data_IF_492763398906
#
_entry.id   IF_492763398906
#
_cell.length_a   1.000
_cell.length_b   1.000
_cell.length_c   1.000
_cell.angle_alpha   90.00
_cell.angle_beta   90.00
_cell.angle_gamma   90.00
#
_symmetry.space_group_name_H-M   'P 1'
#
loop_
_entity.id
_entity.type
_entity.pdbx_description
1 polymer ?
#
# COMPACT_ATOMS: atom_id res chain seq x y z
N UNK A 1 -6.68 16.82 27.05
CA UNK A 1 -6.77 15.19 25.85
C UNK A 1 -7.87 15.22 24.77
N UNK A 2 -7.19 15.55 23.64
CA UNK A 2 -7.45 15.47 22.42
C UNK A 2 -7.66 14.14 22.07
N UNK A 3 -9.48 14.14 22.10
CA UNK A 3 -10.16 12.40 21.19
C UNK A 3 -9.42 12.45 20.11
N UNK A 4 -8.35 12.19 19.46
CA UNK A 4 -8.03 11.42 18.12
C UNK A 4 -9.40 10.74 17.64
N UNK A 5 -9.92 11.60 17.30
CA UNK A 5 -11.36 11.48 16.18
C UNK A 5 -10.01 10.54 15.15
N UNK A 6 -11.07 9.19 15.30
CA UNK A 6 -10.82 8.32 14.49
C UNK A 6 -11.48 8.59 13.10
N UNK A 7 -10.52 9.14 11.98
CA UNK A 7 -11.19 9.90 11.15
C UNK A 7 -11.15 8.30 10.01
N UNK A 8 -12.99 8.27 9.38
CA UNK A 8 -13.52 7.08 9.10
C UNK A 8 -13.08 7.12 7.38
N UNK A 9 -13.08 6.58 6.57
CA UNK A 9 -13.30 6.98 5.07
C UNK A 9 -13.85 5.95 4.26
N UNK A 10 -14.93 6.29 3.52
CA UNK A 10 -15.84 5.05 3.39
C UNK A 10 -15.21 5.11 1.69
N UNK A 11 -14.84 4.01 1.00
CA UNK A 11 -14.27 3.82 -0.26
C UNK A 11 -15.19 2.30 -0.61
N UNK A 12 -14.94 2.30 -1.82
CA UNK A 12 -15.60 0.66 -2.56
C UNK A 12 -13.98 -0.09 -2.63
N UNK A 13 -14.18 -1.84 -2.69
CA UNK A 13 -12.99 -2.57 -2.96
C UNK A 13 -13.85 -3.60 -3.85
N UNK A 14 -13.55 -3.82 -5.22
CA UNK A 14 -14.78 -4.29 -6.30
C UNK A 14 -15.99 -4.17 -6.36
N UNK A 15 -15.88 -2.88 -5.95
CA UNK A 15 -17.84 -2.14 -5.36
C UNK A 15 -18.56 -2.57 -4.03
N UNK A 16 -17.56 -3.17 -3.27
CA UNK A 16 -18.39 -3.43 -1.97
C UNK A 16 -18.13 -2.33 -0.93
N UNK A 17 -18.99 -1.67 -0.21
CA UNK A 17 -18.03 -1.11 0.77
C UNK A 17 -17.00 -1.14 1.83
N UNK A 18 -16.11 -0.43 1.88
CA UNK A 18 -15.09 -1.10 3.03
C UNK A 18 -14.76 0.60 3.48
N UNK A 19 -14.99 0.43 5.15
CA UNK A 19 -14.49 1.54 5.30
C UNK A 19 -12.27 1.52 6.25
N UNK A 20 -12.00 2.56 6.09
CA UNK A 20 -10.93 2.81 6.22
C UNK A 20 -10.63 3.72 7.13
N UNK A 21 -9.48 3.40 8.50
CA UNK A 21 -9.45 4.11 9.29
C UNK A 21 -8.12 4.89 9.46
N UNK A 22 -7.45 5.95 10.12
CA UNK A 22 -5.94 6.42 10.14
C UNK A 22 -6.56 8.09 9.51
N UNK A 23 -5.51 8.49 9.56
CA UNK A 23 -5.36 10.05 9.61
C UNK A 23 -5.01 10.10 8.06
N UNK A 24 -5.44 10.48 6.97
CA UNK A 24 -4.75 10.99 5.62
C UNK A 24 -3.63 11.70 5.54
N UNK A 25 -2.44 11.99 4.67
CA UNK A 25 -2.05 12.69 4.87
C UNK A 25 -2.35 13.93 3.80
N UNK A 26 -1.85 15.10 4.61
CA UNK A 26 -2.55 16.18 4.00
C UNK A 26 -1.94 16.80 3.51
N UNK A 27 -2.21 16.99 2.18
CA UNK A 27 -1.55 18.23 1.16
C UNK A 27 -0.55 19.28 1.64
N UNK A 28 1.14 19.52 1.47
CA UNK A 28 1.94 20.49 1.88
C UNK A 28 2.29 20.52 3.18
N UNK A 29 1.91 19.32 3.87
CA UNK A 29 2.30 18.81 5.07
C UNK A 29 3.37 17.93 4.58
N UNK A 30 4.35 17.71 5.78
CA UNK A 30 5.40 16.37 5.60
C UNK A 30 4.91 15.48 5.92
N UNK A 31 5.02 14.12 4.84
CA UNK A 31 4.36 12.78 5.01
C UNK A 31 5.00 12.24 6.26
N UNK A 32 3.99 11.22 6.79
CA UNK A 32 4.14 10.90 7.68
C UNK A 32 5.79 9.73 7.89
N UNK A 33 6.47 9.61 8.71
CA UNK A 33 7.76 8.49 8.67
C UNK A 33 7.20 7.27 8.72
N UNK A 34 7.69 6.33 8.13
CA UNK A 34 7.44 5.23 8.38
C UNK A 34 9.05 3.86 8.23
N UNK A 35 8.40 2.91 8.73
CA UNK A 35 9.55 2.28 8.26
C UNK A 35 9.36 0.55 7.98
N UNK A 36 9.18 0.49 6.42
CA UNK A 36 9.23 -0.89 6.35
C UNK A 36 10.11 -1.81 5.40
N UNK A 37 9.67 -2.28 4.71
CA UNK A 37 10.93 -4.40 4.44
C UNK A 37 10.84 -4.14 3.03
N UNK A 38 11.99 -4.19 2.18
CA UNK A 38 12.53 -4.50 1.16
C UNK A 38 12.44 -5.65 1.02
N UNK A 39 12.86 -5.93 -0.73
CA UNK A 39 13.07 -7.47 -0.80
C UNK A 39 14.37 -8.43 -0.46
N UNK A 40 14.90 -7.88 0.26
CA UNK A 40 16.48 -7.75 0.92
C UNK A 40 15.93 -8.06 2.46
N UNK A 41 15.27 -8.13 3.01
CA UNK A 41 14.50 -7.71 4.17
C UNK A 41 15.45 -6.12 5.39
N UNK A 42 15.98 -5.40 4.85
CA UNK A 42 16.30 -3.98 4.92
C UNK A 42 15.10 -3.48 5.37
N UNK A 43 15.45 -2.68 6.76
CA UNK A 43 14.13 -1.28 6.76
C UNK A 43 14.58 -0.55 5.88
N UNK A 44 13.48 -0.06 5.37
CA UNK A 44 14.09 1.73 4.33
C UNK A 44 12.57 2.10 5.02
N UNK A 45 12.60 3.63 5.19
CA UNK A 45 12.43 4.71 5.46
C UNK A 45 12.24 5.87 4.28
N UNK A 46 11.95 6.96 4.83
CA UNK A 46 11.58 8.20 3.87
C UNK A 46 13.06 8.54 3.21
N UNK A 47 14.00 8.56 4.17
CA UNK A 47 15.62 9.18 4.08
C UNK A 47 16.19 8.69 3.52
N UNK A 48 15.75 6.95 3.50
CA UNK A 48 16.50 5.66 2.18
C UNK A 48 16.12 6.55 0.72
N UNK A 49 15.77 7.37 0.44
CA UNK A 49 15.31 7.83 -0.50
C UNK A 49 15.68 9.56 -0.60
N UNK A 50 16.28 10.13 0.34
CA UNK A 50 16.74 11.75 0.49
C UNK A 50 16.87 12.10 -0.84
N UNK A 51 16.53 13.38 -1.12
CA UNK A 51 16.83 13.91 -2.49
C UNK A 51 15.84 13.95 -3.60
N UNK A 52 14.74 12.57 -3.61
CA UNK A 52 13.95 11.79 -4.79
C UNK A 52 12.69 12.26 -4.24
N UNK A 53 11.88 12.71 -5.80
CA UNK A 53 10.61 12.64 -5.70
C UNK A 53 10.00 11.18 -5.06
N UNK A 54 8.85 10.89 -3.96
CA UNK A 54 8.42 9.57 -4.17
C UNK A 54 7.35 9.84 -4.50
N UNK A 55 6.61 8.59 -5.06
CA UNK A 55 5.31 8.01 -5.21
C UNK A 55 4.90 7.16 -5.14
N UNK A 56 4.28 6.76 -3.55
CA UNK A 56 3.47 5.71 -3.06
C UNK A 56 2.55 5.32 -3.77
N UNK A 57 2.38 3.96 -4.44
CA UNK A 57 1.20 3.42 -4.71
C UNK A 57 1.03 2.27 -3.46
N UNK A 58 0.16 2.63 -3.22
CA UNK A 58 -0.77 1.77 -1.76
C UNK A 58 -1.47 0.50 -2.25
N UNK A 59 -1.61 -0.24 -2.70
CA UNK A 59 -2.33 -1.38 -2.69
C UNK A 59 -2.64 -2.92 -1.39
N UNK A 60 -3.82 -3.19 -1.90
CA UNK A 60 -4.05 -4.41 -0.85
C UNK A 60 -3.22 -5.23 -0.82
N UNK A 61 -2.57 -6.15 -2.13
CA UNK A 61 -2.20 -7.07 -2.88
C UNK A 61 -1.28 -6.89 -4.28
N UNK A 62 -0.55 -7.11 -4.66
CA UNK A 62 0.02 -7.09 -5.54
C UNK A 62 -1.02 -8.37 -6.32
N UNK A 63 -1.49 -9.69 -5.93
CA UNK A 63 -2.04 -10.39 -6.35
C UNK A 63 -4.31 -10.14 -7.07
N UNK A 64 -4.32 -9.10 -6.74
CA UNK A 64 -5.24 -8.63 -7.42
C UNK A 64 -4.80 -8.09 -8.90
N UNK A 65 -6.48 -8.26 -9.73
CA UNK A 65 -6.14 -7.67 -11.10
C UNK A 65 -5.18 -6.18 -11.19
N UNK A 66 -6.15 -5.24 -10.11
CA UNK A 66 -6.29 -4.05 -10.60
C UNK A 66 -4.98 -3.60 -10.20
N UNK A 67 -4.55 -4.31 -9.00
CA UNK A 67 -3.16 -3.94 -8.20
C UNK A 67 -2.15 -3.87 -9.24
N UNK A 68 -1.68 -5.12 -10.03
CA UNK A 68 -1.30 -5.76 -10.85
C UNK A 68 -0.88 -4.83 -12.15
N UNK A 69 -2.10 -4.17 -12.81
CA UNK A 69 -1.87 -3.49 -13.69
C UNK A 69 -1.54 -1.84 -13.32
N UNK A 70 -1.97 -1.76 -12.33
CA UNK A 70 -1.75 -0.50 -11.74
C UNK A 70 -0.16 -0.11 -11.58
N UNK A 71 0.51 -1.91 -11.06
CA UNK A 71 1.96 -1.61 -10.73
C UNK A 71 2.80 -1.47 -11.91
N UNK A 72 2.37 -1.96 -13.22
CA UNK A 72 3.03 -2.45 -14.48
C UNK A 72 2.82 -1.03 -14.98
N UNK A 73 1.55 -0.26 -15.01
CA UNK A 73 2.01 1.31 -15.56
C UNK A 73 2.99 2.06 -14.95
N UNK A 74 2.37 2.37 -13.14
CA UNK A 74 3.74 3.17 -12.60
C UNK A 74 5.36 2.60 -13.41
N UNK A 75 5.05 1.17 -13.12
CA UNK A 75 6.95 0.36 -13.54
C UNK A 75 7.34 1.12 -15.37
N UNK A 76 5.90 1.78 -15.83
CA UNK A 76 6.30 2.04 -17.37
C UNK A 76 6.59 3.49 -16.99
N UNK A 77 5.78 3.84 -16.41
CA UNK A 77 6.22 5.71 -16.29
C UNK A 77 7.18 6.21 -15.43
N UNK A 78 7.33 5.43 -14.66
CA UNK A 78 8.84 5.30 -13.72
C UNK A 78 10.09 5.67 -14.50
N UNK A 79 10.00 5.26 -15.74
CA UNK A 79 11.54 5.19 -16.36
C UNK A 79 11.66 6.63 -17.07
N UNK A 80 10.42 7.48 -16.72
CA UNK A 80 10.26 8.38 -17.64
C UNK A 80 10.48 9.63 -16.59
N UNK A 81 10.74 9.59 -15.56
CA UNK A 81 10.47 10.01 -14.60
C UNK A 81 12.01 10.72 -13.77
N UNK A 82 12.22 11.70 -14.06
CA UNK A 82 13.97 12.34 -13.26
C UNK A 82 13.65 12.94 -11.92
N UNK A 83 14.17 11.75 -11.57
CA UNK A 83 14.83 12.31 -10.09
C UNK A 83 13.63 11.69 -8.76
N UNK A 84 12.71 10.82 -9.46
CA UNK A 84 11.64 10.04 -9.03
C UNK A 84 12.18 8.73 -8.50
N UNK A 85 11.56 8.16 -7.16
CA UNK A 85 11.25 6.78 -7.18
C UNK A 85 9.70 6.32 -6.65
N UNK A 86 9.15 5.19 -7.13
CA UNK A 86 8.22 5.09 -6.94
C UNK A 86 8.11 3.30 -6.04
N UNK A 87 7.63 3.78 -5.20
CA UNK A 87 7.57 3.00 -4.00
C UNK A 87 5.98 2.43 -3.91
N UNK A 88 6.05 0.65 -3.98
CA UNK A 88 4.68 -0.47 -4.55
C UNK A 88 4.72 -0.84 -3.19
N UNK A 89 3.56 -0.49 -2.41
CA UNK A 89 3.29 -0.83 -1.22
C UNK A 89 2.38 -1.56 -0.50
N UNK A 90 2.43 -3.12 -0.03
CA UNK A 90 1.70 -3.80 0.15
C UNK A 90 1.65 -4.47 1.26
N UNK A 91 0.60 -5.29 1.86
CA UNK A 91 0.61 -5.86 3.09
C UNK A 91 1.15 -7.80 2.02
N UNK A 92 1.76 -8.05 0.99
CA UNK A 92 2.69 -9.16 0.65
C UNK A 92 3.74 -9.22 1.62
N UNK A 93 4.22 -10.00 1.54
CA UNK A 93 5.42 -10.78 2.52
C UNK A 93 6.57 -10.43 1.31
N UNK A 94 7.27 -9.78 1.58
CA UNK A 94 8.74 -9.49 0.65
C UNK A 94 8.85 -10.36 -0.65
N UNK A 95 9.15 -11.46 -0.14
CA UNK A 95 9.34 -12.49 -1.15
C UNK A 95 8.12 -12.72 -2.38
N UNK A 96 7.01 -12.19 -2.03
CA UNK A 96 5.95 -13.06 -3.15
C UNK A 96 5.85 -11.20 -3.74
N UNK A 97 6.37 -9.84 -3.05
CA UNK A 97 6.59 -8.66 -3.95
C UNK A 97 7.59 -8.67 -5.46
N UNK A 98 8.63 -9.51 -4.45
CA UNK A 98 9.73 -9.74 -5.58
C UNK A 98 9.44 -10.65 -6.28
N UNK A 99 8.75 -11.70 -6.30
CA UNK A 99 8.33 -13.03 -7.18
C UNK A 99 7.31 -12.00 -8.55
N UNK A 100 6.62 -11.48 -7.59
CA UNK A 100 5.48 -10.65 -8.65
C UNK A 100 6.40 -9.62 -9.77
N UNK A 101 7.51 -8.82 -9.30
CA UNK A 101 8.10 -8.24 -10.01
C UNK A 101 9.03 -8.98 -11.09
N UNK A 102 9.72 -10.26 -10.84
CA UNK A 102 10.43 -10.92 -11.33
C UNK A 102 9.74 -11.40 -12.43
N UNK A 103 8.75 -12.56 -12.04
CA UNK A 103 7.69 -12.57 -13.25
C UNK A 103 7.34 -12.03 -14.27
N UNK A 104 6.75 -10.27 -13.81
CA UNK A 104 6.27 -9.05 -14.89
C UNK A 104 7.40 -8.60 -15.77
N UNK A 105 8.74 -8.78 -14.96
CA UNK A 105 9.83 -7.93 -15.43
C UNK A 105 10.23 -6.58 -14.96
N UNK A 106 9.53 -5.79 -13.69
CA UNK A 106 9.69 -4.85 -13.46
C UNK A 106 10.52 -4.20 -12.18
N UNK A 107 11.45 -3.54 -13.21
CA UNK A 107 12.74 -3.31 -13.06
C UNK A 107 12.39 -1.81 -12.19
N UNK A 108 11.27 -1.03 -12.08
CA UNK A 108 11.51 0.91 -12.09
C UNK A 108 10.91 0.94 -10.64
N UNK A 109 10.87 0.18 -10.48
CA UNK A 109 9.52 -0.01 -8.72
C UNK A 109 10.26 -0.46 -7.89
N UNK A 110 10.46 0.27 -6.64
CA UNK A 110 10.45 -0.66 -5.04
C UNK A 110 9.67 -1.16 -4.74
N UNK A 111 9.46 -2.32 -4.34
CA UNK A 111 8.53 -2.92 -3.46
C UNK A 111 8.94 -2.86 -2.29
N UNK A 112 7.73 -2.61 -1.59
CA UNK A 112 8.05 -2.38 0.34
C UNK A 112 6.44 -3.13 0.97
N UNK A 113 7.17 -4.04 2.00
CA UNK A 113 5.78 -5.05 2.62
C UNK A 113 5.85 -4.08 3.90
N UNK A 114 4.59 -4.14 3.94
CA UNK A 114 3.59 -4.08 5.85
C UNK A 114 4.29 -4.74 6.58
N UNK A 115 4.77 -5.68 6.41
CA UNK A 115 5.37 -7.14 7.33
C UNK A 115 5.58 -6.57 8.44
N UNK A 116 6.52 -5.51 8.73
CA UNK A 116 7.21 -4.82 10.07
C UNK A 116 6.52 -3.45 10.29
N UNK A 117 5.95 -3.23 9.27
CA UNK A 117 5.38 -1.49 9.57
C UNK A 117 4.09 -1.29 9.69
N UNK A 118 3.34 -1.99 10.69
CA UNK A 118 2.13 -1.71 11.11
C UNK A 118 1.58 -0.01 11.37
N UNK A 119 2.55 0.24 11.45
CA UNK A 119 1.86 2.06 11.75
C UNK A 119 1.47 2.85 10.72
N UNK A 120 2.40 2.15 9.64
CA UNK A 120 1.88 2.89 7.80
C UNK A 120 0.50 2.90 7.85
N UNK A 121 -0.11 1.60 7.68
CA UNK A 121 -1.72 1.75 7.43
C UNK A 121 -2.48 3.33 8.17
N UNK A 122 -2.07 3.16 9.57
CA UNK A 122 -3.32 4.10 10.68
C UNK A 122 -2.52 5.55 9.77
N UNK A 123 -0.73 5.63 9.66
CA UNK A 123 -0.48 6.96 9.48
C UNK A 123 -0.75 7.60 8.47
N UNK A 124 -1.22 6.70 7.57
CA UNK A 124 -1.80 7.11 5.76
C UNK A 124 -2.85 6.50 5.94
N UNK A 125 -4.04 6.75 6.97
CA UNK A 125 -5.14 6.67 6.49
C UNK A 125 -6.16 5.31 5.65
N UNK A 126 -5.34 4.55 5.78
CA UNK A 126 -5.78 3.19 4.53
C UNK A 126 -6.09 1.42 5.35
N UNK A 127 -6.17 1.84 6.54
CA UNK A 127 -6.43 0.85 7.38
C UNK A 127 -7.77 0.23 7.62
N UNK A 128 -7.62 -1.00 7.11
CA UNK A 128 -8.78 -1.74 7.03
C UNK A 128 -9.25 -2.23 8.47
N UNK A 129 -10.41 -2.40 9.33
CA UNK A 129 -10.55 -2.91 10.24
C UNK A 129 -10.38 -4.46 10.77
N UNK A 130 -10.11 -5.22 9.93
CA UNK A 130 -10.18 -6.70 9.79
C UNK A 130 -8.74 -6.83 9.58
N UNK A 131 -7.87 -5.98 9.84
CA UNK A 131 -6.26 -6.78 9.31
C UNK A 131 -5.87 -7.03 8.20
N UNK A 132 -7.44 -7.89 7.19
CA UNK A 132 -7.34 -8.64 6.67
C UNK A 132 -7.30 -8.02 4.96
N UNK A 133 -6.46 -8.31 3.80
CA UNK A 133 -6.77 -8.28 2.67
C UNK A 133 -8.20 -8.44 2.41
N UNK A 134 -9.34 -7.66 2.13
CA UNK A 134 -10.92 -7.74 2.16
C UNK A 134 -10.38 -9.09 1.16
N UNK A 135 -10.93 -10.16 1.93
CA UNK A 135 -12.04 -11.28 0.97
C UNK A 135 -12.77 -11.02 -0.05
N UNK A 136 -12.52 -11.29 -0.94
CA UNK A 136 -13.25 -11.07 -1.92
C UNK A 136 -14.58 -11.96 -1.73
N UNK A 137 -15.73 -11.60 -1.18
CA UNK A 137 -17.12 -12.20 -0.94
C UNK A 137 -17.05 -13.76 -0.44
N UNK A 138 -17.17 -13.33 0.86
CA UNK A 138 -17.96 -14.79 1.20
C UNK A 138 -19.84 -14.51 1.00
N UNK A 139 -20.40 -15.24 0.45
CA UNK A 139 -21.56 -15.14 0.06
C UNK A 139 -22.32 -14.56 1.55
N UNK A 140 -22.92 -14.21 1.88
CA UNK A 140 -23.95 -14.57 2.98
C UNK A 140 -24.19 -16.10 3.00
N UNK A 141 -23.99 -16.45 3.74
CA UNK A 141 -25.26 -18.10 4.19
C UNK A 141 -26.61 -17.03 4.67
N UNK A 142 -27.53 -17.55 3.45
CA UNK A 142 -28.88 -17.49 3.33
C UNK A 142 -28.69 -17.69 4.84
N UNK A 143 -29.42 -17.30 5.96
CA UNK A 143 -29.80 -17.36 7.24
C UNK A 143 -30.71 -18.11 6.88
N UNK A 144 -30.54 -19.74 7.41
CA UNK A 144 -31.73 -20.50 7.52
C UNK A 144 -32.36 -20.05 8.62
N UNK A 145 -33.78 -19.77 8.22
CA UNK A 145 -35.06 -18.77 9.33
C UNK A 145 -35.31 -20.24 10.44
#
# INVERSE_FOLDING_TARGET
MTKEKSDKTAVTLEGAPVTLYGTFPVVGKIAPAFKLVDKDLQDITLQSFTGKRKVLNIVPSLDTAVCATSTRRFNEAASALANTVVLVISADLPFAMSRFCVAEGLENVVTLSLMRGRDFMRNYGVKNRRHRLVRTHRPRRAGAG
#
